data_IF_767350561300
#
_entry.id   IF_767350561300
#
_cell.length_a   1.000
_cell.length_b   1.000
_cell.length_c   1.000
_cell.angle_alpha   90.00
_cell.angle_beta   90.00
_cell.angle_gamma   90.00
#
_symmetry.space_group_name_H-M   'P 1'
#
loop_
_entity.id
_entity.type
_entity.pdbx_description
1 polymer ?
#
# COMPACT_ATOMS: atom_id res chain seq x y z
N UNK A 1 43.72 25.41 -11.31
CA UNK A 1 42.71 25.51 -10.76
C UNK A 1 42.51 24.03 -9.88
N UNK A 2 42.43 24.35 -9.24
CA UNK A 2 42.20 23.12 -7.95
C UNK A 2 40.75 22.54 -8.35
N UNK A 3 40.50 21.25 -8.46
CA UNK A 3 38.75 20.98 -8.69
C UNK A 3 38.49 21.10 -6.90
N UNK A 4 36.87 21.69 -7.00
CA UNK A 4 36.54 21.83 -6.02
C UNK A 4 36.31 20.77 -5.40
N UNK A 5 36.79 20.28 -4.57
CA UNK A 5 36.61 19.29 -3.34
C UNK A 5 35.05 19.07 -3.37
N UNK A 6 34.46 17.84 -3.89
CA UNK A 6 32.55 17.71 -3.72
C UNK A 6 32.98 17.58 -1.82
N UNK A 7 31.77 17.98 -0.98
CA UNK A 7 31.76 18.00 0.07
C UNK A 7 31.23 16.55 0.52
N UNK A 8 32.04 16.22 1.18
CA UNK A 8 32.15 14.87 1.91
C UNK A 8 30.47 14.60 2.70
N UNK A 9 29.35 13.59 2.14
CA UNK A 9 27.92 14.09 2.63
C UNK A 9 28.15 13.34 4.50
N UNK A 10 27.72 14.16 4.95
CA UNK A 10 27.80 13.86 6.77
C UNK A 10 27.55 12.79 7.21
N UNK A 11 28.49 12.19 8.03
CA UNK A 11 28.21 10.64 8.22
C UNK A 11 27.02 10.44 9.04
N UNK A 12 26.04 9.49 8.20
CA UNK A 12 24.81 9.09 8.31
C UNK A 12 24.55 8.84 10.07
N UNK A 13 23.46 9.37 10.40
CA UNK A 13 23.42 9.31 11.69
C UNK A 13 22.51 8.05 12.05
N UNK A 14 23.07 6.88 11.73
CA UNK A 14 22.51 5.80 12.14
C UNK A 14 21.73 5.49 13.20
N UNK A 15 22.07 6.34 13.93
CA UNK A 15 21.08 6.04 15.28
C UNK A 15 19.69 6.61 15.38
N UNK A 16 19.26 7.60 14.65
CA UNK A 16 18.17 8.37 14.28
C UNK A 16 17.53 7.35 12.99
N UNK A 17 17.99 6.65 12.41
CA UNK A 17 17.20 5.83 11.46
C UNK A 17 16.90 4.43 13.02
N UNK A 18 17.83 3.86 13.36
CA UNK A 18 17.08 2.82 14.28
C UNK A 18 16.23 3.36 15.07
N UNK A 19 16.63 4.78 15.98
CA UNK A 19 15.48 5.20 16.42
C UNK A 19 14.46 5.77 15.91
N UNK A 20 13.96 6.23 14.09
CA UNK A 20 12.94 5.80 13.94
C UNK A 20 11.90 4.30 13.54
N UNK A 21 12.92 3.00 13.19
CA UNK A 21 12.32 2.39 13.04
C UNK A 21 11.77 1.49 14.48
N UNK A 22 12.66 1.77 16.13
CA UNK A 22 11.93 1.20 16.78
C UNK A 22 10.67 2.23 16.77
N UNK A 23 10.47 3.50 16.71
CA UNK A 23 9.11 4.18 16.93
C UNK A 23 8.00 4.06 16.25
N UNK A 24 8.41 3.47 15.19
CA UNK A 24 7.25 3.15 14.03
C UNK A 24 7.04 1.60 14.31
N UNK A 25 7.96 0.67 14.53
CA UNK A 25 7.39 -0.42 15.57
C UNK A 25 6.55 -0.35 16.69
N UNK A 26 6.75 0.67 17.36
CA UNK A 26 5.71 0.91 18.80
C UNK A 26 4.69 1.41 18.36
N UNK A 27 4.55 2.50 17.28
CA UNK A 27 3.11 3.04 16.74
C UNK A 27 2.98 1.92 15.83
N UNK A 28 3.03 1.00 15.23
CA UNK A 28 2.14 0.12 14.68
C UNK A 28 2.09 -1.05 15.64
N UNK A 29 2.42 -1.23 16.32
CA UNK A 29 2.65 -2.24 17.34
C UNK A 29 0.97 -1.83 18.37
N UNK A 30 0.89 -0.75 18.67
CA UNK A 30 -0.14 0.53 19.09
C UNK A 30 -1.64 0.24 18.44
N UNK A 31 -1.21 0.72 17.02
CA UNK A 31 -2.17 0.90 16.18
C UNK A 31 -2.57 -0.50 15.87
N UNK A 32 -2.07 -1.65 16.18
CA UNK A 32 -2.75 -2.90 15.82
C UNK A 32 -3.46 -3.31 16.86
N UNK A 33 -3.08 -3.01 18.08
CA UNK A 33 -3.99 -3.04 19.37
C UNK A 33 -5.32 -2.23 19.24
N UNK A 34 -5.57 -1.25 18.81
CA UNK A 34 -6.14 -0.07 18.88
C UNK A 34 -7.38 -0.33 18.41
N UNK A 35 -6.79 -0.75 17.31
CA UNK A 35 -7.65 -1.15 15.87
C UNK A 35 -8.31 -2.43 15.79
N UNK A 36 -7.68 -3.65 16.45
CA UNK A 36 -8.12 -4.83 16.18
C UNK A 36 -7.70 -5.60 17.80
N UNK A 37 -7.28 -4.92 18.71
CA UNK A 37 -7.34 -5.92 19.94
C UNK A 37 -8.44 -5.93 20.46
N UNK A 38 -8.37 -7.17 20.87
CA UNK A 38 -9.48 -7.49 22.38
C UNK A 38 -9.82 -6.56 23.43
N UNK A 39 -8.83 -6.08 23.90
CA UNK A 39 -8.50 -5.23 25.40
C UNK A 39 -7.62 -3.85 24.89
N UNK A 40 -8.51 -2.88 25.37
CA UNK A 40 -7.77 -1.82 25.36
C UNK A 40 -6.82 -1.38 26.13
N UNK A 41 -5.31 -0.92 25.54
CA UNK A 41 -4.21 -0.49 26.51
C UNK A 41 -4.09 0.12 27.68
N UNK A 42 -5.16 0.74 27.69
CA UNK A 42 -5.63 1.66 28.89
C UNK A 42 -6.65 1.38 29.96
N UNK A 43 -7.44 0.25 29.56
CA UNK A 43 -8.52 -0.26 30.26
C UNK A 43 -8.05 -0.59 32.17
N UNK A 44 -7.42 -0.62 32.40
CA UNK A 44 -6.98 -0.47 33.73
C UNK A 44 -6.55 -2.40 33.64
N UNK A 45 -7.53 -3.49 32.72
CA UNK A 45 -7.61 -4.80 32.99
C UNK A 45 -6.02 -5.29 32.58
N UNK A 46 -5.12 -4.61 32.19
CA UNK A 46 -4.15 -4.79 31.70
C UNK A 46 -3.86 -5.50 30.42
N UNK A 47 -3.20 -5.92 28.95
CA UNK A 47 -2.94 -6.48 28.05
C UNK A 47 -2.96 -8.22 27.95
N UNK A 48 -3.72 -8.13 27.43
CA UNK A 48 -4.01 -9.55 27.33
C UNK A 48 -2.55 -10.18 26.30
N UNK A 49 -1.46 -11.40 27.38
CA UNK A 49 -0.76 -11.97 26.30
C UNK A 49 -0.84 -12.34 24.95
N UNK A 50 -2.05 -12.85 24.33
CA UNK A 50 -2.78 -13.08 22.97
C UNK A 50 -2.41 -11.45 21.93
N UNK A 51 -3.48 -10.75 22.23
CA UNK A 51 -3.33 -9.72 21.98
C UNK A 51 -1.66 -9.03 21.52
N UNK A 52 -0.97 -8.84 22.58
CA UNK A 52 0.08 -8.52 22.45
C UNK A 52 1.51 -9.25 21.71
N UNK A 53 0.99 -10.97 21.51
CA UNK A 53 1.74 -11.71 20.44
C UNK A 53 1.03 -11.32 18.94
N UNK A 54 0.32 -10.83 18.74
CA UNK A 54 -0.81 -10.46 17.28
C UNK A 54 0.28 -8.74 17.10
N UNK A 55 -0.22 -8.10 17.79
CA UNK A 55 0.52 -6.80 17.65
C UNK A 55 1.86 -7.21 17.18
N UNK A 56 2.39 -7.90 17.52
CA UNK A 56 3.81 -8.52 17.68
C UNK A 56 4.34 -8.69 16.09
N UNK A 57 3.67 -10.05 16.17
CA UNK A 57 3.02 -10.55 14.47
C UNK A 57 2.88 -9.68 13.46
N UNK A 58 2.13 -9.19 13.64
CA UNK A 58 1.64 -7.36 12.34
C UNK A 58 2.46 -6.58 12.52
N UNK A 59 3.26 -6.14 13.14
CA UNK A 59 4.19 -4.90 13.83
C UNK A 59 5.75 -5.10 12.99
N UNK A 60 5.99 -6.75 13.28
CA UNK A 60 7.26 -7.35 12.45
C UNK A 60 6.94 -7.41 11.10
N UNK A 61 6.14 -7.77 10.87
CA UNK A 61 5.57 -8.33 9.31
C UNK A 61 5.60 -7.17 8.80
N UNK A 62 5.24 -6.46 8.93
CA UNK A 62 4.89 -4.98 8.20
C UNK A 62 5.99 -4.15 8.08
N UNK A 63 6.94 -3.96 8.84
CA UNK A 63 8.35 -2.98 9.14
C UNK A 63 8.70 -4.20 8.16
N UNK A 64 8.83 -4.98 8.46
CA UNK A 64 9.97 -6.60 7.42
C UNK A 64 9.76 -6.38 5.99
N UNK A 65 8.42 -6.41 5.80
CA UNK A 65 8.36 -5.91 4.36
C UNK A 65 8.32 -4.48 3.54
N UNK A 66 8.07 -3.50 4.81
CA UNK A 66 8.41 -1.93 4.42
C UNK A 66 9.64 -1.80 4.23
N UNK A 67 10.57 -2.10 4.99
CA UNK A 67 12.12 -2.59 5.41
C UNK A 67 12.62 -3.05 4.31
N UNK A 68 12.60 -4.23 3.66
CA UNK A 68 12.59 -4.96 2.47
C UNK A 68 12.61 -4.55 1.10
N UNK A 69 11.30 -3.32 1.05
CA UNK A 69 10.98 -2.84 -0.09
C UNK A 69 12.26 -1.26 0.02
N UNK A 70 12.35 -0.42 0.88
CA UNK A 70 13.26 0.64 0.89
C UNK A 70 14.67 -0.01 0.74
N UNK A 71 15.06 -1.30 1.22
CA UNK A 71 16.55 -1.86 1.05
C UNK A 71 16.11 -2.40 -0.49
N UNK A 72 15.77 -2.59 -1.01
CA UNK A 72 15.77 -3.20 -2.46
C UNK A 72 16.17 -1.65 -2.87
N UNK A 73 15.71 -0.84 -3.42
CA UNK A 73 16.06 0.46 -3.54
C UNK A 73 16.99 0.82 -3.27
N UNK A 74 17.19 0.73 -1.53
CA UNK A 74 18.92 1.20 -1.24
C UNK A 74 20.23 0.60 -2.11
N UNK A 75 20.04 -1.02 -2.37
CA UNK A 75 20.96 -1.76 -2.45
C UNK A 75 21.11 -1.56 -4.00
N UNK A 76 20.49 -1.41 -4.92
CA UNK A 76 20.35 -1.19 -6.50
C UNK A 76 20.50 0.39 -6.63
N UNK A 77 20.45 1.50 -6.08
CA UNK A 77 20.95 3.10 -5.63
C UNK A 77 22.72 2.62 -5.38
N UNK A 78 22.97 2.43 -4.63
CA UNK A 78 24.31 1.77 -4.15
C UNK A 78 25.21 1.45 -4.73
N UNK A 79 24.61 -0.16 -5.95
CA UNK A 79 25.29 -0.57 -6.93
C UNK A 79 25.20 0.17 -8.30
N UNK A 80 24.50 0.99 -8.61
CA UNK A 80 24.91 1.93 -9.95
C UNK A 80 25.07 3.53 -9.16
N UNK A 81 26.15 3.43 -8.42
CA UNK A 81 26.61 5.05 -7.47
C UNK A 81 25.97 5.61 -7.28
N UNK A 82 24.32 5.88 -7.25
CA UNK A 82 23.49 6.61 -6.87
C UNK A 82 23.46 6.89 -5.37
N UNK A 83 23.68 8.11 -5.02
CA UNK A 83 23.78 8.45 -3.39
C UNK A 83 22.68 8.33 -3.01
N UNK A 84 22.67 7.65 -1.52
CA UNK A 84 21.28 7.40 -1.20
C UNK A 84 21.49 7.64 0.26
N UNK A 85 20.31 7.54 0.91
CA UNK A 85 19.98 8.10 2.32
C UNK A 85 19.60 6.16 3.14
N UNK A 86 19.87 5.80 4.32
CA UNK A 86 19.59 4.93 4.96
C UNK A 86 17.92 4.97 4.85
N UNK A 87 17.13 3.99 4.94
CA UNK A 87 15.68 3.90 5.25
C UNK A 87 14.92 5.02 6.25
N UNK A 88 14.47 5.92 6.00
CA UNK A 88 13.83 6.62 7.25
C UNK A 88 12.33 6.30 7.36
N UNK A 89 12.01 5.45 8.36
CA UNK A 89 11.08 4.59 8.84
C UNK A 89 10.13 6.01 9.41
N UNK A 90 8.23 6.46 9.09
CA UNK A 90 7.88 7.46 9.49
C UNK A 90 6.86 7.13 10.15
N UNK A 91 6.69 7.24 11.43
CA UNK A 91 6.08 7.19 12.44
C UNK A 91 4.51 7.89 11.99
N UNK A 92 3.45 6.91 12.47
CA UNK A 92 1.98 7.87 12.57
C UNK A 92 1.16 7.42 13.33
N UNK A 93 1.23 7.80 14.67
CA UNK A 93 1.17 8.10 16.06
C UNK A 93 -0.44 8.55 16.00
N UNK A 94 -1.20 8.21 14.84
CA UNK A 94 -2.69 8.84 14.96
C UNK A 94 -4.01 7.66 15.16
N UNK A 95 -4.89 7.92 15.82
CA UNK A 95 -5.76 6.69 16.17
C UNK A 95 -6.40 6.73 14.98
N UNK A 96 -6.72 5.82 14.62
CA UNK A 96 -7.56 5.03 13.19
C UNK A 96 -6.88 4.54 11.89
N UNK A 97 -4.94 5.14 12.16
CA UNK A 97 -4.12 4.44 11.50
C UNK A 97 -3.27 3.28 11.42
N UNK A 98 -2.75 2.81 10.83
CA UNK A 98 -1.50 1.62 10.89
C UNK A 98 -0.36 1.95 11.66
N UNK A 99 -0.44 3.20 12.21
CA UNK A 99 1.03 3.33 13.00
C UNK A 99 2.07 3.93 12.12
N UNK A 100 1.66 3.75 10.84
CA UNK A 100 3.10 4.38 9.97
C UNK A 100 2.87 4.55 8.85
N UNK A 101 3.53 6.05 8.05
CA UNK A 101 2.98 6.28 6.44
C UNK A 101 3.71 5.59 5.85
N UNK A 102 4.26 4.64 5.87
CA UNK A 102 5.92 3.60 5.58
C UNK A 102 6.82 4.11 5.86
N UNK A 103 7.94 3.80 5.01
CA UNK A 103 9.61 4.31 4.79
C UNK A 103 9.83 4.84 3.71
N UNK A 104 10.98 5.27 3.45
CA UNK A 104 11.68 6.38 2.53
C UNK A 104 12.60 6.24 2.32
N UNK A 105 13.71 6.00 1.37
CA UNK A 105 14.78 6.41 0.93
C UNK A 105 15.20 7.92 0.69
N UNK A 106 16.08 8.73 0.82
CA UNK A 106 15.94 10.09 -0.23
C UNK A 106 17.23 9.67 -1.41
N UNK A 107 17.34 9.24 -2.46
CA UNK A 107 17.49 9.48 -3.52
C UNK A 107 18.57 11.28 -3.46
N UNK A 108 19.91 11.14 -3.39
CA UNK A 108 20.56 12.55 -3.69
C UNK A 108 21.37 12.94 -4.60
N UNK A 109 21.44 11.43 -5.29
CA UNK A 109 22.10 11.79 -6.81
C UNK A 109 20.98 12.11 -8.07
N UNK A 110 21.41 12.12 -9.35
CA UNK A 110 20.73 11.93 -10.50
C UNK A 110 20.94 10.03 -11.16
N UNK A 111 19.77 9.91 -11.43
CA UNK A 111 19.61 8.34 -12.08
C UNK A 111 20.35 8.34 -13.42
N UNK A 112 21.52 7.34 -13.71
CA UNK A 112 22.38 8.07 -14.37
C UNK A 112 22.28 6.99 -15.98
N UNK A 113 21.13 6.41 -16.34
CA UNK A 113 20.34 5.68 -17.58
C UNK A 113 19.01 4.66 -16.75
N UNK A 114 19.03 4.54 -18.51
CA UNK A 114 17.78 4.23 -18.43
C UNK A 114 17.30 2.87 -17.58
N UNK A 115 18.10 1.57 -17.84
CA UNK A 115 18.91 0.93 -17.23
C UNK A 115 19.03 0.98 -15.65
N UNK A 116 19.90 1.72 -15.28
CA UNK A 116 19.59 1.89 -13.85
C UNK A 116 17.95 2.16 -13.33
N UNK A 117 17.31 3.19 -14.11
CA UNK A 117 16.00 4.00 -13.26
C UNK A 117 14.77 2.49 -13.42
N UNK A 118 14.99 1.82 -14.52
CA UNK A 118 14.45 0.23 -14.30
C UNK A 118 15.00 -0.31 -12.82
N UNK A 119 16.50 -0.55 -13.30
CA UNK A 119 16.77 -1.89 -11.36
C UNK A 119 16.47 -0.82 -10.45
N UNK A 120 16.53 0.08 -10.19
CA UNK A 120 15.87 0.63 -8.88
C UNK A 120 14.48 1.12 -8.65
N UNK A 121 14.26 1.20 -9.91
CA UNK A 121 12.55 1.86 -9.46
C UNK A 121 11.94 -0.14 -9.27
N UNK A 122 12.38 -0.98 -10.07
CA UNK A 122 11.59 -1.93 -10.27
C UNK A 122 12.15 -2.75 -8.34
N UNK A 123 13.65 -2.62 -8.30
CA UNK A 123 14.16 -3.82 -7.01
C UNK A 123 13.10 -3.27 -5.62
N UNK A 124 12.68 -2.06 -5.23
CA UNK A 124 11.65 -1.87 -4.03
C UNK A 124 10.24 -2.75 -4.03
N UNK A 125 9.52 -2.53 -4.98
CA UNK A 125 7.98 -3.36 -4.76
C UNK A 125 8.63 -5.03 -5.22
N UNK A 126 9.46 -5.38 -5.77
CA UNK A 126 10.01 -6.78 -6.33
C UNK A 126 10.49 -7.36 -4.89
N UNK A 127 11.57 -6.47 -3.81
CA UNK A 127 12.20 -7.34 -2.70
C UNK A 127 10.63 -7.36 -1.66
N UNK A 128 10.18 -5.84 -1.31
CA UNK A 128 8.89 -6.47 -0.61
C UNK A 128 8.04 -7.22 -0.87
N UNK A 129 7.72 -7.91 -2.16
CA UNK A 129 6.80 -8.89 -2.70
C UNK A 129 7.58 -10.12 -2.21
N UNK A 130 8.89 -10.07 -2.50
CA UNK A 130 9.87 -11.64 -1.64
C UNK A 130 9.94 -11.47 -0.76
N UNK A 131 9.37 -10.76 0.46
CA UNK A 131 9.19 -10.84 1.65
C UNK A 131 7.46 -10.74 2.27
N UNK A 132 6.56 -10.37 1.19
CA UNK A 132 4.97 -9.73 1.89
C UNK A 132 4.56 -11.50 1.20
N UNK A 133 4.82 -12.30 0.25
CA UNK A 133 4.35 -13.39 -0.80
C UNK A 133 4.50 -14.92 0.79
N UNK A 134 5.67 -14.84 1.67
CA UNK A 134 5.79 -15.96 2.23
C UNK A 134 5.14 -15.71 3.28
N UNK A 135 5.42 -14.41 3.55
CA UNK A 135 4.68 -13.68 4.86
C UNK A 135 2.93 -14.10 4.81
N UNK A 136 1.88 -14.00 4.07
CA UNK A 136 1.09 -14.10 3.45
C UNK A 136 0.40 -15.37 3.56
N UNK A 137 1.61 -16.22 2.76
CA UNK A 137 0.82 -17.62 2.52
C UNK A 137 1.09 -18.56 4.10
N UNK A 138 2.31 -17.86 4.86
CA UNK A 138 2.39 -18.32 6.72
C UNK A 138 1.45 -18.15 7.23
N UNK A 139 0.85 -16.56 6.87
CA UNK A 139 -0.32 -16.32 7.80
C UNK A 139 -1.89 -16.97 7.75
N UNK A 140 -2.07 -17.19 6.22
CA UNK A 140 -2.82 -17.98 5.68
C UNK A 140 -3.27 -19.38 6.53
N UNK A 141 -1.69 -20.05 6.64
CA UNK A 141 -1.77 -21.56 7.16
C UNK A 141 -2.21 -21.59 8.86
N UNK A 142 -2.05 -20.06 9.18
CA UNK A 142 -2.78 -19.90 10.62
C UNK A 142 -3.84 -18.76 10.91
N UNK A 143 -4.52 -18.95 9.76
CA UNK A 143 -6.14 -18.49 9.84
C UNK A 143 -7.20 -19.43 9.84
N UNK A 144 -7.87 -19.12 10.57
CA UNK A 144 -9.55 -19.84 10.69
C UNK A 144 -10.14 -19.55 9.67
N UNK A 145 -10.94 -20.53 9.32
CA UNK A 145 -12.56 -20.45 8.44
C UNK A 145 -13.53 -21.02 9.58
N UNK A 146 -14.33 -19.68 8.93
CA UNK A 146 -15.65 -19.31 9.53
C UNK A 146 -16.53 -19.71 9.01
N UNK A 147 -18.33 -19.23 9.41
CA UNK A 147 -19.24 -18.93 8.39
C UNK A 147 -19.40 -17.63 8.21
N UNK A 148 -19.10 -17.36 6.70
CA UNK A 148 -19.86 -15.94 6.61
C UNK A 148 -21.13 -16.16 5.93
N UNK A 149 -21.96 -14.94 5.83
CA UNK A 149 -23.25 -14.90 5.12
C UNK A 149 -22.75 -13.89 4.05
N UNK A 150 -23.12 -14.56 2.67
CA UNK A 150 -22.63 -13.48 1.34
C UNK A 150 -23.12 -12.38 1.37
N UNK A 151 -21.98 -11.71 1.09
CA UNK A 151 -22.04 -10.19 1.32
C UNK A 151 -22.72 -9.78 -0.27
N UNK A 152 -23.42 -9.06 -0.42
CA UNK A 152 -24.05 -8.76 -1.53
C UNK A 152 -23.48 -7.71 -2.34
N UNK A 153 -22.35 -8.02 -3.64
CA UNK A 153 -21.55 -6.74 -4.47
C UNK A 153 -22.51 -5.74 -5.25
N UNK A 154 -22.86 -4.78 -4.75
CA UNK A 154 -23.43 -4.05 -5.97
C UNK A 154 -22.68 -2.40 -6.85
N UNK A 155 -23.74 -2.34 -7.73
CA UNK A 155 -22.82 -1.47 -8.68
C UNK A 155 -23.42 -0.29 -9.20
N UNK A 156 -23.28 1.02 -8.93
CA UNK A 156 -22.25 1.38 -7.93
C UNK A 156 -22.14 1.05 -6.19
N UNK A 157 -21.20 0.97 -6.30
CA UNK A 157 -20.35 0.71 -5.13
C UNK A 157 -20.58 1.22 -3.88
N UNK A 158 -21.14 0.78 -2.37
CA UNK A 158 -21.66 1.32 -1.54
C UNK A 158 -21.06 2.48 -0.84
N UNK A 159 -19.67 2.53 -0.84
CA UNK A 159 -18.47 3.47 -0.35
C UNK A 159 -18.34 4.33 -1.06
N UNK A 160 -18.81 4.36 -2.67
CA UNK A 160 -18.92 5.27 -3.67
C UNK A 160 -19.01 6.56 -3.52
N UNK A 161 -18.86 7.67 -4.39
CA UNK A 161 -19.28 8.90 -4.05
C UNK A 161 -20.17 8.92 -5.15
N UNK A 162 -21.16 7.92 -5.91
CA UNK A 162 -22.20 8.30 -6.44
C UNK A 162 -23.55 7.76 -5.44
N UNK A 163 -23.17 6.78 -4.86
CA UNK A 163 -24.08 6.04 -3.85
C UNK A 163 -23.82 7.33 -2.41
N UNK A 164 -23.08 7.11 -2.52
CA UNK A 164 -22.58 8.98 -1.02
C UNK A 164 -23.08 10.20 -1.62
N UNK A 165 -23.27 10.51 -2.87
CA UNK A 165 -24.04 11.73 -3.30
C UNK A 165 -25.81 11.13 -3.12
N UNK A 166 -26.00 10.07 -3.76
CA UNK A 166 -27.26 9.57 -3.47
C UNK A 166 -28.08 10.02 -1.97
N UNK A 167 -27.19 9.37 -1.40
CA UNK A 167 -27.52 9.11 0.42
C UNK A 167 -27.73 10.84 0.63
N UNK A 168 -26.57 11.66 0.53
CA UNK A 168 -26.68 13.09 0.72
C UNK A 168 -27.84 13.71 0.38
N UNK A 169 -28.26 14.01 -1.22
CA UNK A 169 -29.62 14.17 -1.67
C UNK A 169 -30.81 13.76 -1.08
N UNK A 170 -30.84 12.21 -0.93
CA UNK A 170 -32.17 11.84 -0.17
C UNK A 170 -31.76 12.46 1.24
N UNK A 171 -31.26 12.33 2.12
CA UNK A 171 -31.04 13.28 3.41
C UNK A 171 -31.40 14.79 3.23
N UNK A 172 -31.18 15.53 1.98
CA UNK A 172 -31.28 16.89 2.25
C UNK A 172 -33.00 17.35 1.35
N UNK A 173 -33.56 16.44 0.73
CA UNK A 173 -34.43 16.16 0.23
C UNK A 173 -35.90 15.55 1.34
N UNK A 174 -35.26 14.71 2.35
CA UNK A 174 -36.27 14.38 3.48
C UNK A 174 -36.20 15.73 4.47
N UNK A 175 -35.04 16.33 4.61
CA UNK A 175 -34.96 18.00 5.66
C UNK A 175 -36.13 19.15 5.00
N UNK A 176 -35.79 18.57 3.65
CA UNK A 176 -36.14 20.18 2.88
C UNK A 176 -38.15 19.96 2.33
N UNK A 177 -38.66 18.49 2.29
CA UNK A 177 -39.91 18.23 2.38
C UNK A 177 -40.49 17.88 3.64
N UNK A 178 -40.08 17.86 5.20
CA UNK A 178 -40.29 17.20 5.86
C UNK A 178 -40.81 15.82 5.94
N UNK A 179 -40.24 14.73 5.02
CA UNK A 179 -40.95 13.56 4.78
C UNK A 179 -40.39 13.04 6.45
N UNK A 180 -41.35 11.75 6.54
CA UNK A 180 -41.13 10.94 8.03
C UNK A 180 -39.57 10.47 7.87
N UNK A 181 -39.23 10.31 8.53
CA UNK A 181 -37.56 9.75 9.02
C UNK A 181 -37.57 7.94 8.39
N UNK A 182 -36.75 7.77 7.37
CA UNK A 182 -37.17 6.74 6.88
C UNK A 182 -36.89 5.62 8.07
N UNK A 183 -36.96 4.28 8.69
CA UNK A 183 -36.87 3.86 10.00
C UNK A 183 -35.21 3.43 9.35
N UNK A 184 -34.80 4.21 10.75
CA UNK A 184 -33.24 3.45 10.38
C UNK A 184 -32.64 2.22 10.85
N UNK A 185 -32.12 1.03 9.94
CA UNK A 185 -31.17 0.06 10.85
C UNK A 185 -30.46 0.11 11.73
N UNK A 186 -31.09 -0.46 12.85
CA UNK A 186 -30.10 -0.50 13.96
C UNK A 186 -28.99 -1.92 13.36
N UNK A 187 -27.74 -1.05 13.55
CA UNK A 187 -26.45 -1.91 13.33
C UNK A 187 -26.18 -2.41 14.21
N UNK A 188 -25.95 -3.68 14.59
CA UNK A 188 -25.19 -4.06 15.57
C UNK A 188 -24.18 -4.09 15.46
N UNK A 189 -23.60 -4.71 14.42
CA UNK A 189 -21.81 -4.93 14.42
C UNK A 189 -21.26 -3.66 13.57
N UNK A 190 -19.76 -3.42 13.16
CA UNK A 190 -19.42 -2.76 12.18
C UNK A 190 -18.22 -3.84 11.73
N UNK A 191 -17.66 -4.47 10.80
CA UNK A 191 -16.65 -4.97 10.38
C UNK A 191 -16.18 -4.22 8.95
N UNK A 192 -14.47 -4.15 8.91
CA UNK A 192 -13.70 -4.48 8.14
C UNK A 192 -13.22 -5.18 7.51
N UNK A 193 -13.82 -5.58 6.01
CA UNK A 193 -13.46 -6.60 5.09
C UNK A 193 -12.17 -6.31 4.66
N UNK A 194 -10.97 -6.51 4.42
CA UNK A 194 -9.94 -6.51 3.38
C UNK A 194 -10.58 -7.10 1.84
N UNK A 195 -10.17 -6.18 1.24
CA UNK A 195 -10.39 -6.77 -0.42
C UNK A 195 -9.22 -7.30 -0.82
N UNK A 196 -10.28 -8.21 -1.36
CA UNK A 196 -8.91 -9.49 -2.40
C UNK A 196 -8.55 -8.67 -4.04
N UNK A 197 -6.91 -9.57 -3.74
CA UNK A 197 -6.56 -9.13 -5.19
C UNK A 197 -6.21 -10.78 -5.68
N UNK A 198 -5.48 -10.44 -6.94
CA UNK A 198 -5.06 -12.07 -7.50
C UNK A 198 -4.45 -12.72 -6.87
N UNK A 199 -3.18 -12.43 -6.32
CA UNK A 199 -2.49 -12.82 -5.58
C UNK A 199 -2.63 -13.58 -4.30
N UNK A 200 -3.59 -12.94 -3.19
CA UNK A 200 -4.42 -13.26 -2.39
C UNK A 200 -5.12 -14.28 -2.63
N UNK A 201 -5.91 -14.22 -3.53
CA UNK A 201 -7.21 -15.41 -4.13
C UNK A 201 -5.75 -16.51 -4.43
N UNK A 202 -5.03 -16.46 -5.09
CA UNK A 202 -4.26 -17.66 -5.15
C UNK A 202 -3.38 -18.38 -4.25
N UNK A 203 -3.31 -17.67 -3.05
CA UNK A 203 -2.12 -18.18 -2.15
C UNK A 203 -2.86 -18.45 -1.29
N UNK A 204 -4.61 -18.39 -1.13
CA UNK A 204 -5.48 -18.82 0.05
C UNK A 204 -5.95 -19.81 -0.82
N UNK A 205 -6.11 -20.08 -1.92
CA UNK A 205 -6.50 -21.61 -2.55
C UNK A 205 -5.32 -22.56 -2.99
N UNK A 206 -4.59 -21.74 -2.49
CA UNK A 206 -3.09 -23.04 -2.23
C UNK A 206 -2.78 -23.27 -0.60
N UNK A 207 -3.22 -22.23 0.03
CA UNK A 207 -2.67 -22.89 1.70
C UNK A 207 -3.97 -23.66 2.32
N UNK A 208 -5.20 -23.21 1.90
CA UNK A 208 -6.41 -23.63 2.33
C UNK A 208 -7.53 -24.45 1.74
N UNK A 209 -7.24 -24.57 0.55
CA UNK A 209 -8.08 -25.31 -0.75
C UNK A 209 -9.27 -24.35 -1.44
N UNK A 210 -9.82 -24.73 -2.37
CA UNK A 210 -11.38 -23.78 -2.40
C UNK A 210 -12.18 -23.90 -1.11
N UNK A 211 -12.40 -22.19 -1.03
CA UNK A 211 -13.60 -22.25 -0.02
C UNK A 211 -14.33 -22.64 0.09
N UNK A 212 -15.18 -23.50 0.86
CA UNK A 212 -17.44 -23.54 0.23
C UNK A 212 -17.99 -22.38 0.29
N UNK A 213 -19.08 -22.65 -0.84
CA UNK A 213 -20.09 -21.69 -0.18
C UNK A 213 -20.40 -21.16 1.17
N UNK A 214 -20.34 -19.88 1.50
CA UNK A 214 -20.69 -19.46 2.78
C UNK A 214 -19.51 -19.34 3.70
N UNK A 215 -18.49 -19.97 3.41
CA UNK A 215 -17.10 -19.88 4.67
C UNK A 215 -16.11 -18.79 4.16
N UNK A 216 -15.60 -17.91 4.72
CA UNK A 216 -14.63 -16.95 5.03
C UNK A 216 -13.27 -17.05 6.08
N UNK A 217 -12.08 -16.45 5.73
CA UNK A 217 -11.73 -16.59 7.06
C UNK A 217 -11.16 -15.29 7.38
N UNK A 218 -11.07 -16.09 8.77
CA UNK A 218 -10.26 -15.00 9.73
C UNK A 218 -9.31 -15.11 9.85
N UNK A 219 -8.52 -13.92 9.03
CA UNK A 219 -6.78 -13.48 9.04
C UNK A 219 -6.46 -13.54 9.79
N UNK A 220 -5.18 -14.25 9.95
CA UNK A 220 -4.30 -14.04 11.07
C UNK A 220 -3.57 -12.70 10.65
N UNK A 221 -2.95 -11.82 11.75
CA UNK A 221 -2.38 -10.61 11.88
C UNK A 221 -0.89 -10.13 11.03
N UNK A 222 -0.48 -11.64 10.41
CA UNK A 222 0.68 -11.33 9.51
C UNK A 222 0.10 -11.34 7.94
N UNK A 223 -1.40 -12.05 7.92
CA UNK A 223 -2.21 -11.68 6.65
C UNK A 223 -2.44 -10.15 6.55
N UNK A 224 -2.94 -9.57 7.56
CA UNK A 224 -3.49 -8.25 7.76
C UNK A 224 -1.95 -7.08 6.87
N UNK A 225 -0.94 -7.50 7.83
CA UNK A 225 0.62 -6.85 7.43
C UNK A 225 0.93 -6.97 5.80
N UNK A 226 0.54 -8.37 5.24
CA UNK A 226 1.02 -8.73 4.14
C UNK A 226 0.11 -8.42 3.34
N UNK A 227 -0.74 -7.61 3.33
CA UNK A 227 -2.16 -7.08 2.86
C UNK A 227 -1.64 -5.63 2.70
N UNK A 228 -1.47 -5.07 3.65
CA UNK A 228 -0.94 -3.51 3.57
C UNK A 228 0.18 -3.35 2.48
N UNK A 229 1.01 -4.70 2.76
CA UNK A 229 2.65 -4.83 1.90
C UNK A 229 1.96 -4.75 0.21
N UNK A 230 0.68 -5.54 0.11
CA UNK A 230 0.33 -5.89 -1.22
C UNK A 230 -0.02 -4.21 -1.96
N UNK A 231 -0.80 -3.82 -0.84
CA UNK A 231 -1.47 -2.78 -1.19
C UNK A 231 -0.20 -1.43 -1.59
N UNK A 232 0.70 -1.20 -0.47
CA UNK A 232 2.03 -0.87 -0.80
C UNK A 232 2.79 -0.59 -2.24
N UNK A 233 2.91 -1.75 -2.63
CA UNK A 233 3.20 -2.47 -3.96
C UNK A 233 2.64 -1.55 -4.95
N UNK A 234 1.15 -2.28 -4.63
CA UNK A 234 0.66 -1.65 -5.97
C UNK A 234 0.25 -0.13 -6.12
N UNK A 235 0.27 0.65 -4.91
CA UNK A 235 0.32 2.25 -4.98
C UNK A 235 1.66 2.42 -5.60
N UNK A 236 3.26 2.05 -5.38
CA UNK A 236 4.35 2.46 -5.86
C UNK A 236 4.42 2.04 -7.50
N UNK A 237 3.89 0.71 -7.68
CA UNK A 237 4.11 0.48 -9.11
C UNK A 237 2.74 0.92 -9.90
N UNK A 238 1.95 1.77 -9.48
CA UNK A 238 1.13 3.00 -10.40
C UNK A 238 2.05 3.59 -11.28
N UNK A 239 1.34 3.81 -12.90
CA UNK A 239 2.68 4.52 -13.78
C UNK A 239 2.23 5.52 -13.69
N UNK A 240 2.80 6.51 -12.76
CA UNK A 240 2.30 7.63 -12.10
C UNK A 240 3.73 8.88 -11.80
N UNK A 241 3.88 9.44 -12.42
CA UNK A 241 5.12 10.42 -11.88
C UNK A 241 6.57 10.06 -11.41
N UNK A 242 6.89 9.97 -10.23
CA UNK A 242 7.91 9.77 -9.37
C UNK A 242 7.81 8.13 -8.60
N UNK A 243 6.64 8.01 -8.94
CA UNK A 243 6.39 6.43 -8.13
C UNK A 243 7.35 5.67 -8.99
N UNK A 244 7.45 4.24 -8.37
CA UNK A 244 8.19 3.17 -8.65
C UNK A 244 7.75 2.74 -9.83
N UNK A 245 6.62 2.98 -10.44
CA UNK A 245 6.01 2.37 -11.26
C UNK A 245 5.61 3.54 -12.45
N UNK A 246 6.00 4.22 -11.79
CA UNK A 246 6.78 6.04 -12.60
C UNK A 246 8.15 5.82 -13.83
N UNK A 247 8.89 5.73 -12.87
CA UNK A 247 10.04 5.43 -13.21
C UNK A 247 10.72 3.82 -14.18
N UNK A 248 9.43 2.87 -14.27
CA UNK A 248 9.63 2.05 -15.07
C UNK A 248 9.04 2.86 -16.20
N UNK A 249 7.57 3.50 -16.20
CA UNK A 249 7.04 3.38 -16.91
C UNK A 249 7.85 4.64 -18.46
N UNK A 250 8.53 5.94 -17.82
CA UNK A 250 9.67 6.63 -18.19
C UNK A 250 10.62 6.07 -19.01
N UNK A 251 11.22 4.83 -18.14
CA UNK A 251 12.39 4.42 -18.70
C UNK A 251 12.46 3.45 -20.44
N UNK A 252 10.71 3.24 -20.40
CA UNK A 252 10.10 2.74 -21.68
C UNK A 252 9.84 3.26 -23.04
N UNK A 253 8.90 4.32 -22.26
CA UNK A 253 7.85 5.41 -23.13
C UNK A 253 8.41 6.61 -22.97
N UNK A 254 9.50 6.98 -22.33
CA UNK A 254 9.99 8.95 -21.90
C UNK A 254 9.13 9.32 -21.62
N UNK A 255 9.04 10.66 -22.64
CA UNK A 255 8.07 11.61 -22.14
C UNK A 255 6.72 11.25 -22.21
N UNK A 256 5.94 10.09 -23.25
CA UNK A 256 4.57 9.53 -23.01
C UNK A 256 4.02 9.07 -21.57
N UNK A 257 4.73 8.48 -20.87
CA UNK A 257 4.63 8.09 -18.87
C UNK A 257 3.77 9.36 -18.78
N UNK A 258 3.95 10.24 -19.01
CA UNK A 258 3.21 11.63 -18.58
C UNK A 258 1.33 11.22 -18.86
N UNK A 259 1.22 10.71 -20.68
CA UNK A 259 -0.04 10.58 -20.88
C UNK A 259 -0.51 8.90 -20.20
N UNK A 260 0.13 8.02 -19.82
CA UNK A 260 -0.03 6.93 -19.18
C UNK A 260 -0.03 7.26 -17.46
N UNK A 261 0.61 8.14 -17.14
CA UNK A 261 -0.19 9.01 -15.77
C UNK A 261 -1.40 9.57 -15.82
N UNK A 262 -1.57 10.44 -16.64
CA UNK A 262 -3.20 10.73 -16.72
C UNK A 262 -4.26 9.76 -17.09
N UNK A 263 -3.85 8.41 -17.45
CA UNK A 263 -4.72 7.69 -17.65
C UNK A 263 -4.92 6.87 -16.74
N UNK A 264 -4.09 6.69 -15.69
CA UNK A 264 -4.24 6.33 -14.09
C UNK A 264 -4.70 7.40 -13.46
N UNK A 265 -4.87 8.23 -13.73
CA UNK A 265 -5.57 9.61 -12.83
C UNK A 265 -7.20 9.12 -13.06
N UNK A 266 -7.39 9.29 -14.28
CA UNK A 266 -8.66 8.62 -15.01
C UNK A 266 -9.14 7.77 -14.41
N UNK A 267 -8.77 6.66 -14.64
CA UNK A 267 -8.97 5.39 -14.11
C UNK A 267 -9.32 5.27 -12.26
N UNK A 268 -8.49 6.29 -11.89
CA UNK A 268 -9.03 6.01 -10.21
C UNK A 268 -9.45 7.63 -9.91
N UNK A 269 -10.11 8.24 -10.53
CA UNK A 269 -11.65 8.59 -10.74
C UNK A 269 -12.57 8.16 -10.47
N UNK A 270 -12.63 7.16 -11.95
CA UNK A 270 -13.78 6.54 -11.81
C UNK A 270 -13.79 5.44 -10.67
N UNK A 271 -12.93 5.25 -10.39
CA UNK A 271 -12.90 3.84 -9.10
C UNK A 271 -13.56 4.80 -8.50
N UNK A 272 -13.20 6.05 -7.74
CA UNK A 272 -13.70 7.04 -6.51
C UNK A 272 -15.11 7.13 -6.77
N UNK A 273 -15.41 7.62 -8.06
CA UNK A 273 -16.93 8.16 -8.50
C UNK A 273 -17.71 6.62 -8.51
N UNK A 274 -16.91 5.36 -8.87
CA UNK A 274 -18.41 4.56 -8.81
C UNK A 274 -18.32 3.15 -8.16
N UNK A 275 -16.69 3.16 -7.27
CA UNK A 275 -16.46 1.82 -7.13
C UNK A 275 -16.24 2.00 -5.37
N UNK A 276 -15.22 2.89 -5.16
CA UNK A 276 -15.32 3.13 -3.36
C UNK A 276 -14.68 4.30 -3.69
N UNK A 277 -14.92 5.73 -2.39
CA UNK A 277 -14.35 6.96 -2.87
C UNK A 277 -13.31 6.84 -1.83
N UNK A 278 -12.53 5.56 -1.23
CA UNK A 278 -11.10 5.45 -0.69
C UNK A 278 -10.06 5.91 -1.52
N UNK A 279 -10.24 5.32 -2.64
CA UNK A 279 -9.38 5.92 -4.06
C UNK A 279 -9.18 7.18 -4.39
N UNK A 280 -9.88 8.42 -3.76
CA UNK A 280 -10.06 9.80 -3.83
C UNK A 280 -8.73 10.49 -3.09
N UNK A 281 -8.29 9.81 -2.17
CA UNK A 281 -7.28 10.18 -1.26
C UNK A 281 -5.74 9.88 -2.86
N UNK A 282 -5.76 8.33 -3.32
CA UNK A 282 -4.92 8.73 -3.85
C UNK A 282 -4.92 9.06 -4.95
N UNK A 283 -6.00 9.22 -5.89
CA UNK A 283 -6.38 10.44 -7.09
C UNK A 283 -5.49 11.58 -6.21
N UNK A 284 -5.74 12.33 -5.38
CA UNK A 284 -4.94 13.32 -5.22
C UNK A 284 -3.62 13.53 -4.84
N UNK A 285 -3.23 12.04 -3.97
CA UNK A 285 -1.83 11.93 -3.92
C UNK A 285 -0.93 11.90 -5.29
N UNK A 286 -1.46 11.00 -6.38
CA UNK A 286 -0.76 11.10 -7.61
C UNK A 286 -1.20 12.32 -8.29
N UNK A 287 -2.12 13.05 -8.53
CA UNK A 287 -2.34 14.34 -9.15
C UNK A 287 -1.91 15.44 -8.57
N UNK A 288 -1.86 15.62 -7.15
CA UNK A 288 -1.37 16.88 -6.69
C UNK A 288 0.09 16.47 -5.67
N UNK A 289 0.39 15.67 -5.35
CA UNK A 289 1.49 15.45 -4.55
C UNK A 289 3.04 14.83 -5.86
N UNK A 290 2.59 13.94 -6.68
CA UNK A 290 3.79 13.10 -6.97
C UNK A 290 3.79 13.88 -8.28
N UNK A 291 2.43 14.33 -8.82
CA UNK A 291 2.38 14.82 -10.37
C UNK A 291 2.81 13.65 -11.32
N UNK A 292 2.45 14.18 -12.60
CA UNK A 292 2.63 13.49 -13.61
C UNK A 292 3.89 13.20 -14.51
N UNK A 293 4.73 14.15 -13.87
CA UNK A 293 5.89 15.03 -14.77
C UNK A 293 7.08 14.05 -13.76
N UNK A 294 7.97 13.62 -14.70
CA UNK A 294 9.31 12.14 -14.80
C UNK A 294 10.81 13.11 -14.55
N UNK A 295 11.07 13.37 -13.83
CA UNK A 295 12.85 13.83 -14.04
C UNK A 295 13.70 12.97 -15.37
N UNK A 296 14.51 13.66 -16.10
CA UNK A 296 15.18 12.71 -17.19
C UNK A 296 16.71 12.40 -16.69
N UNK A 297 16.53 11.26 -17.20
CA UNK A 297 18.14 10.52 -16.73
C UNK A 297 19.15 11.17 -17.41
N UNK A 298 20.57 11.24 -16.81
CA UNK A 298 21.74 11.72 -17.28
C UNK A 298 21.98 11.52 -19.00
N UNK A 299 21.90 10.32 -19.17
CA UNK A 299 22.18 9.94 -20.61
C UNK A 299 20.75 8.97 -21.01
N UNK A 300 19.84 9.87 -21.85
CA UNK A 300 18.76 9.39 -22.20
C UNK A 300 19.12 8.67 -23.58
N UNK A 301 19.88 9.05 -23.90
CA UNK A 301 20.30 8.26 -25.41
C UNK A 301 20.71 6.61 -25.66
N UNK A 302 21.12 6.44 -24.45
CA UNK A 302 21.58 5.04 -24.46
C UNK A 302 19.94 4.43 -23.82
N UNK A 303 20.12 2.68 -25.03
CA UNK A 303 18.73 2.19 -25.18
C UNK A 303 18.06 0.99 -24.24
N UNK A 304 17.02 1.47 -23.34
CA UNK A 304 17.16 -0.01 -22.87
C UNK A 304 16.91 -1.05 -23.07
N UNK A 305 17.69 -2.06 -22.04
CA UNK A 305 18.42 -3.39 -22.56
C UNK A 305 16.97 -4.25 -22.45
N UNK A 306 17.04 -5.76 -23.06
CA UNK A 306 16.33 -6.37 -23.26
C UNK A 306 15.78 -6.58 -21.65
N UNK A 307 17.05 -7.32 -21.16
CA UNK A 307 16.58 -8.21 -19.86
C UNK A 307 15.31 -6.86 -18.71
N UNK A 308 16.07 -6.13 -19.13
CA UNK A 308 15.26 -4.60 -18.23
C UNK A 308 14.06 -4.07 -18.55
N UNK A 309 13.47 -4.61 -19.85
CA UNK A 309 11.63 -4.81 -20.68
C UNK A 309 11.54 -5.78 -20.14
N UNK A 310 12.18 -7.10 -19.57
CA UNK A 310 11.30 -8.21 -19.08
C UNK A 310 10.92 -7.91 -17.23
N UNK A 311 12.09 -6.80 -16.78
CA UNK A 311 12.29 -6.60 -15.33
C UNK A 311 10.23 -5.88 -15.36
N UNK A 312 10.59 -4.66 -16.50
CA UNK A 312 9.24 -3.96 -16.35
C UNK A 312 8.43 -4.52 -16.70
N UNK A 313 8.07 -5.83 -17.54
CA UNK A 313 6.86 -7.09 -17.74
C UNK A 313 6.53 -7.43 -16.29
N UNK A 314 7.51 -7.98 -15.59
CA UNK A 314 7.39 -8.42 -14.20
C UNK A 314 6.54 -7.79 -13.00
N UNK A 315 6.72 -6.20 -13.01
CA UNK A 315 6.37 -5.54 -12.22
C UNK A 315 5.18 -4.75 -12.62
N UNK A 316 4.72 -5.08 -13.90
CA UNK A 316 3.67 -4.64 -14.70
C UNK A 316 2.31 -6.08 -14.23
N UNK A 317 3.07 -7.26 -14.23
CA UNK A 317 2.45 -8.60 -13.67
C UNK A 317 2.32 -8.30 -12.19
N UNK A 318 3.14 -8.35 -11.57
CA UNK A 318 3.30 -7.05 -10.25
C UNK A 318 2.25 -6.40 -9.79
N UNK A 319 2.09 -5.43 -10.37
CA UNK A 319 0.79 -4.01 -9.99
C UNK A 319 -0.60 -5.15 -10.57
N UNK A 320 -1.00 -5.80 -11.60
CA UNK A 320 -2.09 -6.58 -11.97
C UNK A 320 -2.44 -7.55 -10.95
N UNK A 321 -1.48 -8.40 -10.05
CA UNK A 321 -1.15 -9.25 -9.26
C UNK A 321 -2.02 -8.79 -8.36
N UNK A 322 -1.39 -7.33 -7.92
CA UNK A 322 -1.92 -6.71 -6.66
C UNK A 322 -2.99 -5.79 -6.61
N UNK A 323 -3.79 -5.51 -7.45
CA UNK A 323 -4.73 -5.02 -8.37
C UNK A 323 -6.06 -5.41 -6.95
N UNK A 324 -6.06 -4.22 -6.47
CA UNK A 324 -7.22 -4.12 -5.77
C UNK A 324 -8.31 -3.45 -5.55
N UNK A 325 -9.45 -3.28 -6.38
CA UNK A 325 -10.97 -2.51 -6.94
C UNK A 325 -11.29 -1.90 -5.41
N UNK A 326 -11.31 -2.67 -4.51
CA UNK A 326 -12.38 -2.00 -3.33
C UNK A 326 -10.93 -2.74 -2.03
N UNK A 327 -10.49 -2.04 -1.66
CA UNK A 327 -9.15 -2.32 -1.01
C UNK A 327 -9.81 -2.35 0.13
N UNK A 328 -10.38 -1.35 1.18
CA UNK A 328 -11.50 -1.83 2.05
C UNK A 328 -13.16 -1.98 1.95
N UNK A 329 -13.76 -2.75 2.65
CA UNK A 329 -15.04 -2.76 2.67
C UNK A 329 -16.01 -2.59 4.00
N UNK A 330 -16.64 -1.76 4.23
CA UNK A 330 -17.31 -1.54 5.02
C UNK A 330 -18.19 -2.29 5.48
N UNK A 331 -18.57 -3.36 6.75
CA UNK A 331 -19.92 -4.16 6.45
C UNK A 331 -20.58 -3.91 7.77
N UNK A 332 -21.86 -3.11 7.49
CA UNK A 332 -22.62 -3.38 8.96
C UNK A 332 -24.21 -4.06 8.96
N UNK A 333 -24.02 -4.63 9.92
CA UNK A 333 -24.82 -5.67 10.47
C UNK A 333 -25.81 -5.35 11.89
#
# INVERSE_FOLDING_TARGET
MHPASVPRPAPARVWLHLLLFAVTLGTTFLAYLLLFGRSFPFSGAGLLEEDRTQALFFSGSLLAILGSHEMGHYVLARWHRVDTSLPYFIPLPVPGSLGTLGAVIRLRGRIPTRNALVDIGAAGPLAGLVVALPLLYWGLLHSTVVDSPPVPSAFPGESSLWVLGQELLRWVMEKLTQAPPAMEPVYTSHQTLFGDNLVMKALTWLALGPLPEGKDVVVHPVVMAAWFGLLVTLLNLLPVGQLDGGHLTFAVLGPRARQVGQGVAAVLLFLTVFVTASWGLWLVVASKVVGFGHPEVLRPEEPLSTSRKVICALCLLALVGCAMPVPLREVWS
#
